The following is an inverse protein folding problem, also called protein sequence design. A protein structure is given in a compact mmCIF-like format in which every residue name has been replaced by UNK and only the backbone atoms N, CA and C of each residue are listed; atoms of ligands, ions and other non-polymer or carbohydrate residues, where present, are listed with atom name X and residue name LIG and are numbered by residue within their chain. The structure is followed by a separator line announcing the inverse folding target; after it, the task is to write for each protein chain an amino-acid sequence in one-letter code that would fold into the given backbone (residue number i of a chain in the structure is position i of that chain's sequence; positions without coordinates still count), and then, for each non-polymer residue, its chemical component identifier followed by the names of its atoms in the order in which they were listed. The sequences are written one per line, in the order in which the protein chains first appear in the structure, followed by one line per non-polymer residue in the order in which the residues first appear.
data_IF_404981003254
#
_entry.id   IF_404981003254
#
_cell.length_a   1.000
_cell.length_b   1.000
_cell.length_c   1.000
_cell.angle_alpha   90.00
_cell.angle_beta   90.00
_cell.angle_gamma   90.00
#
_symmetry.space_group_name_H-M   'P 1'
#
loop_
_entity.id
_entity.type
_entity.pdbx_description
1 polymer ?
#
# COMPACT_ATOMS: atom_id res chain seq x y z
N UNK A 1 14.93 -51.45 -61.74
CA UNK A 1 15.57 -50.38 -61.25
C UNK A 1 15.54 -49.22 -61.08
N UNK A 2 16.00 -48.12 -62.35
CA UNK A 2 15.45 -46.87 -61.97
C UNK A 2 14.37 -46.88 -61.98
N UNK A 3 13.22 -47.21 -62.70
CA UNK A 3 11.96 -47.05 -62.60
C UNK A 3 11.52 -46.97 -61.24
N UNK A 4 11.35 -48.29 -60.84
CA UNK A 4 11.42 -48.78 -59.15
C UNK A 4 11.87 -47.45 -58.15
N UNK A 5 12.78 -46.98 -58.15
CA UNK A 5 13.97 -45.93 -57.38
C UNK A 5 13.18 -44.82 -57.48
N UNK A 6 12.88 -43.85 -58.88
CA UNK A 6 12.04 -42.90 -58.82
C UNK A 6 10.73 -42.75 -57.87
N UNK A 7 9.95 -44.25 -58.84
CA UNK A 7 8.57 -43.97 -57.67
C UNK A 7 8.68 -43.96 -55.97
N UNK A 8 9.43 -44.48 -55.86
CA UNK A 8 10.02 -44.60 -54.09
C UNK A 8 9.93 -43.63 -53.94
N UNK A 9 11.34 -42.68 -54.50
CA UNK A 9 11.44 -41.03 -54.03
C UNK A 9 10.74 -40.18 -54.17
N UNK A 10 9.27 -40.32 -55.19
CA UNK A 10 8.25 -39.68 -55.57
C UNK A 10 7.51 -39.58 -54.33
N UNK A 11 7.32 -40.81 -53.94
CA UNK A 11 5.71 -41.20 -52.66
C UNK A 11 6.56 -41.31 -51.26
N UNK A 12 8.21 -41.02 -51.20
CA UNK A 12 8.87 -40.49 -50.30
C UNK A 12 8.81 -39.21 -49.67
N UNK A 13 8.90 -38.44 -51.12
CA UNK A 13 8.93 -36.69 -51.13
C UNK A 13 7.38 -36.64 -51.05
N UNK A 14 6.47 -36.73 -51.03
CA UNK A 14 4.75 -36.71 -51.01
C UNK A 14 4.73 -37.36 -49.75
N UNK A 15 5.25 -38.39 -49.27
CA UNK A 15 5.07 -38.56 -47.73
C UNK A 15 5.17 -37.76 -46.76
N UNK A 16 6.30 -37.14 -47.22
CA UNK A 16 7.55 -35.90 -46.13
C UNK A 16 6.22 -35.22 -46.22
N UNK A 17 6.13 -34.14 -47.69
CA UNK A 17 4.93 -32.94 -47.67
C UNK A 17 3.68 -32.84 -46.50
N UNK A 18 3.18 -34.61 -46.98
CA UNK A 18 1.89 -34.84 -46.18
C UNK A 18 2.17 -34.71 -44.66
N UNK A 19 3.27 -35.28 -44.21
CA UNK A 19 3.48 -34.68 -42.85
C UNK A 19 4.00 -33.54 -42.55
N UNK A 20 4.22 -32.72 -43.13
CA UNK A 20 5.05 -31.28 -42.63
C UNK A 20 3.40 -30.38 -43.11
N UNK A 21 3.09 -30.79 -43.78
CA UNK A 21 1.00 -30.12 -43.60
C UNK A 21 0.31 -30.58 -42.31
N UNK A 22 0.55 -31.89 -42.50
CA UNK A 22 -0.46 -32.71 -40.75
C UNK A 22 -0.01 -31.24 -39.74
N UNK A 23 1.67 -31.86 -39.94
CA UNK A 23 2.06 -30.67 -38.79
C UNK A 23 1.41 -29.59 -38.48
N UNK A 24 1.90 -28.92 -39.66
CA UNK A 24 1.57 -27.55 -39.69
C UNK A 24 -0.15 -27.27 -39.09
N UNK A 25 -1.16 -28.08 -39.96
CA UNK A 25 -2.28 -28.06 -38.95
C UNK A 25 -2.21 -27.82 -38.18
N UNK A 26 -2.00 -29.33 -37.56
CA UNK A 26 -1.98 -29.49 -35.84
C UNK A 26 -1.08 -28.16 -35.16
N UNK A 27 -0.35 -27.76 -35.26
CA UNK A 27 0.11 -26.56 -35.05
C UNK A 27 -0.66 -25.09 -34.67
N UNK A 28 -1.43 -24.95 -35.87
CA UNK A 28 -2.47 -24.27 -36.28
C UNK A 28 -4.14 -24.40 -35.13
N UNK A 29 -4.23 -25.92 -35.12
CA UNK A 29 -5.07 -26.04 -34.28
C UNK A 29 -4.68 -25.88 -32.83
N UNK A 30 -3.26 -26.25 -32.02
CA UNK A 30 -3.10 -25.66 -31.29
C UNK A 30 -3.08 -24.68 -30.73
N UNK A 31 -2.36 -23.39 -31.92
CA UNK A 31 -2.64 -22.12 -31.63
C UNK A 31 -3.95 -21.32 -31.47
N UNK A 32 -4.78 -22.11 -32.17
CA UNK A 32 -6.30 -21.67 -32.27
C UNK A 32 -6.82 -22.33 -30.76
N UNK A 33 -6.50 -23.20 -30.38
CA UNK A 33 -7.22 -23.76 -28.76
C UNK A 33 -6.47 -23.01 -27.91
N UNK A 34 -5.31 -22.77 -27.73
CA UNK A 34 -4.88 -22.06 -27.15
C UNK A 34 -5.74 -20.11 -27.33
N UNK A 35 -5.77 -19.88 -28.19
CA UNK A 35 -6.62 -18.77 -28.13
C UNK A 35 -7.80 -18.86 -27.75
N UNK A 36 -8.66 -20.07 -27.66
CA UNK A 36 -9.84 -20.61 -27.29
C UNK A 36 -9.85 -20.59 -26.31
N UNK A 37 -8.72 -21.75 -25.38
CA UNK A 37 -8.67 -21.76 -24.01
C UNK A 37 -8.39 -20.23 -23.28
N UNK A 38 -7.22 -19.47 -24.02
CA UNK A 38 -6.94 -18.05 -23.48
C UNK A 38 -8.14 -17.42 -22.54
N UNK A 39 -7.93 -17.17 -21.03
CA UNK A 39 -8.70 -16.81 -20.68
C UNK A 39 -9.55 -15.18 -21.43
N UNK A 40 -10.18 -15.21 -22.16
CA UNK A 40 -10.83 -14.13 -22.08
C UNK A 40 -10.85 -13.27 -21.14
N UNK A 41 -9.57 -12.15 -20.69
CA UNK A 41 -9.19 -11.03 -20.09
C UNK A 41 -10.67 -10.33 -20.13
N UNK A 42 -11.89 -10.87 -19.22
CA UNK A 42 -12.79 -10.01 -19.03
C UNK A 42 -12.25 -8.67 -18.20
N UNK A 43 -12.90 -7.63 -18.86
CA UNK A 43 -13.30 -6.97 -17.63
C UNK A 43 -14.55 -6.93 -16.71
N UNK A 44 -13.75 -8.08 -15.94
CA UNK A 44 -14.53 -8.39 -14.73
C UNK A 44 -14.36 -7.18 -13.66
N UNK A 45 -15.30 -6.60 -13.19
CA UNK A 45 -15.27 -5.89 -12.32
C UNK A 45 -13.83 -6.48 -11.18
N UNK A 46 -13.31 -5.17 -10.90
CA UNK A 46 -11.95 -5.90 -9.72
C UNK A 46 -12.81 -6.06 -8.37
N UNK A 47 -12.65 -7.49 -7.88
CA UNK A 47 -12.97 -7.77 -6.66
C UNK A 47 -13.41 -6.97 -5.72
N UNK A 48 -14.78 -6.31 -5.45
CA UNK A 48 -14.87 -5.64 -4.31
C UNK A 48 -14.39 -6.11 -3.12
N UNK A 49 -13.73 -4.91 -2.20
CA UNK A 49 -13.46 -5.43 -0.28
C UNK A 49 -15.04 -5.08 0.47
N UNK A 50 -14.98 -6.10 0.86
CA UNK A 50 -16.61 -6.46 1.77
C UNK A 50 -16.29 -6.26 3.02
N UNK A 51 -15.95 -5.15 3.68
CA UNK A 51 -15.94 -5.08 5.01
C UNK A 51 -17.25 -4.45 5.47
N UNK A 52 -17.27 -3.95 6.98
CA UNK A 52 -18.63 -3.30 7.89
C UNK A 52 -17.45 -2.36 8.47
N UNK A 53 -18.15 -1.33 8.35
CA UNK A 53 -18.04 0.06 8.86
C UNK A 53 -18.09 -0.24 10.22
N UNK A 54 -16.68 -0.25 10.95
CA UNK A 54 -16.97 -0.51 12.75
C UNK A 54 -17.58 1.05 13.78
N UNK A 55 -17.49 2.09 12.46
CA UNK A 55 -18.09 3.41 13.14
C UNK A 55 -19.54 2.87 13.48
N UNK A 56 -20.24 2.26 12.36
CA UNK A 56 -21.80 1.97 12.35
C UNK A 56 -21.58 1.18 13.68
N UNK A 57 -20.97 -0.27 13.91
CA UNK A 57 -21.31 -1.22 14.80
C UNK A 57 -21.55 -0.68 16.26
N UNK A 58 -20.04 -0.01 16.22
CA UNK A 58 -19.97 1.05 17.67
C UNK A 58 -21.10 1.37 17.86
N UNK A 59 -21.54 2.24 16.91
CA UNK A 59 -22.85 3.42 17.28
C UNK A 59 -24.16 2.58 17.45
N UNK A 60 -24.00 1.63 16.85
CA UNK A 60 -25.28 -0.03 17.67
C UNK A 60 -25.22 -0.35 18.84
N UNK A 61 -23.51 -1.15 18.69
CA UNK A 61 -23.20 -1.97 20.05
C UNK A 61 -22.77 -1.03 21.47
N UNK A 62 -22.17 -0.21 21.24
CA UNK A 62 -21.66 0.71 21.96
C UNK A 62 -21.48 2.37 22.34
N UNK A 63 -22.52 2.73 22.06
CA UNK A 63 -22.61 4.56 21.78
C UNK A 63 -21.88 5.15 22.85
N UNK A 64 -21.48 4.39 23.78
CA UNK A 64 -20.54 5.39 25.14
C UNK A 64 -18.58 4.78 24.44
N UNK A 65 -18.30 3.81 23.98
CA UNK A 65 -17.04 3.46 23.60
C UNK A 65 -16.87 4.54 22.16
N UNK A 66 -17.76 4.73 21.31
CA UNK A 66 -17.74 5.89 20.09
C UNK A 66 -17.74 7.02 20.49
N UNK A 67 -18.36 7.42 21.46
CA UNK A 67 -18.10 8.54 22.02
C UNK A 67 -16.78 8.58 22.96
N UNK A 68 -16.15 7.83 23.38
CA UNK A 68 -14.46 8.18 23.81
C UNK A 68 -13.77 8.36 22.95
N UNK A 69 -14.06 7.19 21.69
CA UNK A 69 -12.87 7.61 20.45
C UNK A 69 -13.44 9.05 20.03
N UNK A 70 -14.50 9.19 19.93
CA UNK A 70 -14.51 10.73 19.12
C UNK A 70 -14.35 11.68 20.14
N UNK A 71 -14.28 11.88 21.18
CA UNK A 71 -13.34 12.55 22.29
C UNK A 71 -11.89 12.43 21.81
N UNK A 72 -11.24 11.75 21.99
CA UNK A 72 -9.98 11.49 22.28
C UNK A 72 -9.71 11.95 20.15
N UNK A 73 -10.39 11.94 19.30
CA UNK A 73 -10.14 12.53 17.71
C UNK A 73 -10.23 13.89 17.73
N UNK A 74 -11.26 14.10 18.38
CA UNK A 74 -11.74 15.71 18.62
C UNK A 74 -10.40 16.79 18.86
N UNK A 75 -9.91 16.21 20.12
CA UNK A 75 -8.37 16.67 21.11
C UNK A 75 -7.77 16.40 20.44
N UNK A 76 -7.42 15.87 18.79
CA UNK A 76 -6.13 15.45 17.59
C UNK A 76 -6.00 16.87 17.31
N UNK A 77 -5.22 18.06 17.38
CA UNK A 77 -5.03 18.43 16.26
C UNK A 77 -4.91 18.36 14.40
N UNK A 78 -5.75 18.96 13.69
CA UNK A 78 -5.95 19.00 12.44
C UNK A 78 -6.29 17.49 11.87
N UNK A 79 -7.33 16.46 13.29
CA UNK A 79 -7.70 15.22 12.86
C UNK A 79 -8.99 15.24 11.80
N UNK A 80 -9.30 16.66 11.36
CA UNK A 80 -10.16 16.45 10.30
C UNK A 80 -9.40 17.76 8.70
N UNK A 81 -9.65 16.98 7.86
CA UNK A 81 -9.28 18.30 6.54
C UNK A 81 -8.27 17.09 5.97
N UNK A 82 -8.18 16.66 4.60
CA UNK A 82 -7.20 16.09 3.46
C UNK A 82 -6.90 17.10 2.81
N UNK A 83 -7.21 18.33 2.43
CA UNK A 83 -6.34 19.46 1.52
C UNK A 83 -6.06 20.34 2.65
N UNK A 84 -4.92 20.82 2.29
CA UNK A 84 -3.96 22.01 2.84
C UNK A 84 -3.69 23.08 2.21
N UNK A 85 -3.84 23.94 2.35
CA UNK A 85 -3.17 25.18 2.02
C UNK A 85 -1.87 25.56 2.44
N UNK A 86 -0.66 25.86 2.16
CA UNK A 86 0.57 26.10 2.80
C UNK A 86 1.12 27.14 1.96
N UNK A 87 1.41 28.88 2.32
CA UNK A 87 1.31 29.80 2.41
C UNK A 87 3.13 30.38 3.11
N UNK A 88 3.72 31.30 2.38
CA UNK A 88 4.81 32.03 2.94
C UNK A 88 4.81 33.04 2.24
N UNK A 89 5.26 34.99 2.64
CA UNK A 89 4.71 35.82 2.24
C UNK A 89 6.10 35.86 0.90
N UNK A 90 5.68 36.59 -0.30
CA UNK A 90 6.95 36.64 -1.24
C UNK A 90 6.81 35.10 -2.01
N UNK A 91 6.65 33.92 -1.78
CA UNK A 91 6.59 32.65 -2.28
C UNK A 91 4.96 32.09 -2.47
N UNK A 92 5.04 31.82 -3.79
CA UNK A 92 3.74 31.34 -4.39
C UNK A 92 3.26 30.03 -3.43
N UNK A 93 2.13 29.77 -3.36
CA UNK A 93 1.18 29.26 -2.15
C UNK A 93 1.59 27.79 -2.91
N UNK A 94 1.27 26.65 -2.31
CA UNK A 94 1.89 25.26 -2.32
C UNK A 94 0.47 24.83 -1.57
N UNK A 95 0.43 23.15 -1.57
CA UNK A 95 -0.99 22.28 -1.32
C UNK A 95 0.07 21.21 -0.54
N UNK A 96 -0.86 20.95 0.23
CA UNK A 96 -0.55 19.28 1.42
C UNK A 96 -2.06 18.62 0.72
N UNK A 97 -1.46 17.36 0.73
CA UNK A 97 -2.71 16.35 0.20
C UNK A 97 -1.98 15.04 1.01
N UNK A 98 -3.57 14.58 1.55
CA UNK A 98 -3.47 13.58 2.63
C UNK A 98 -3.77 12.38 1.59
N UNK A 99 -2.98 11.31 1.24
CA UNK A 99 -3.04 10.40 0.01
C UNK A 99 -3.89 8.56 1.43
N UNK A 100 -4.31 7.53 0.68
CA UNK A 100 -4.30 6.33 1.18
C UNK A 100 -3.95 5.36 0.29
N UNK A 101 -3.06 4.78 0.86
CA UNK A 101 -2.31 3.29 -0.21
C UNK A 101 -3.19 2.29 -0.87
N UNK A 102 -4.16 2.51 -1.41
CA UNK A 102 -5.05 1.81 -1.49
C UNK A 102 -5.77 1.57 -2.46
N UNK A 103 -6.05 0.71 -3.23
CA UNK A 103 -6.36 0.91 -5.13
C UNK A 103 -8.23 0.86 -5.23
N UNK A 104 -8.67 0.69 -3.66
CA UNK A 104 -10.25 1.13 -3.97
C UNK A 104 -10.64 2.84 -4.61
N UNK A 105 -11.51 2.23 -5.70
CA UNK A 105 -11.90 3.44 -6.25
C UNK A 105 -12.52 4.90 -5.54
N UNK A 106 -13.08 4.24 -4.04
CA UNK A 106 -13.48 5.50 -3.77
C UNK A 106 -12.47 6.73 -2.91
N UNK A 107 -10.79 6.55 -2.79
CA UNK A 107 -9.84 6.85 -2.54
C UNK A 107 -9.01 7.16 -3.27
N UNK A 108 -8.92 7.03 -4.47
CA UNK A 108 -8.15 7.29 -5.90
C UNK A 108 -8.36 8.16 -6.33
N UNK A 109 -9.24 8.90 -6.21
CA UNK A 109 -10.10 9.80 -6.71
C UNK A 109 -9.61 11.42 -5.97
N UNK A 110 -8.92 12.43 -6.15
CA UNK A 110 -9.06 13.57 -5.73
C UNK A 110 -10.44 14.68 -5.47
N UNK A 111 -11.02 15.18 -5.08
CA UNK A 111 -12.09 16.38 -4.75
C UNK A 111 -11.56 17.01 -5.67
N UNK A 112 -12.77 17.66 -6.47
CA UNK A 112 -12.51 19.32 -7.24
C UNK A 112 -11.31 19.91 -6.84
N UNK A 113 -11.55 20.44 -5.44
CA UNK A 113 -10.47 21.27 -5.33
C UNK A 113 -9.08 20.82 -4.97
N UNK A 114 -8.99 19.21 -4.41
CA UNK A 114 -7.66 18.83 -4.61
C UNK A 114 -7.26 19.03 -6.27
N UNK A 115 -8.36 18.29 -7.17
CA UNK A 115 -7.60 18.33 -8.30
C UNK A 115 -7.23 19.59 -8.61
N UNK A 116 -8.07 20.74 -8.63
CA UNK A 116 -7.63 21.97 -8.86
C UNK A 116 -6.29 22.40 -8.19
N UNK A 117 -6.32 22.29 -7.44
CA UNK A 117 -4.95 22.40 -6.64
C UNK A 117 -3.42 21.27 -7.28
N UNK A 118 -3.67 20.37 -7.52
CA UNK A 118 -2.77 19.62 -8.06
C UNK A 118 -2.94 20.05 -9.64
N UNK A 119 -3.84 20.52 -10.37
CA UNK A 119 -3.35 21.18 -11.53
C UNK A 119 -2.79 22.19 -11.78
N UNK A 120 -2.86 23.32 -11.18
CA UNK A 120 -2.35 24.34 -10.74
C UNK A 120 -0.61 24.07 -10.53
N UNK A 121 -0.07 23.16 -9.65
CA UNK A 121 1.26 22.74 -9.39
C UNK A 121 2.04 22.68 -10.43
N UNK A 122 3.21 23.07 -10.44
CA UNK A 122 4.28 23.10 -11.54
C UNK A 122 5.26 21.58 -10.95
N UNK A 123 5.21 21.35 -9.76
CA UNK A 123 5.76 20.53 -8.41
C UNK A 123 5.05 20.11 -7.84
N UNK A 124 4.90 18.44 -8.17
CA UNK A 124 4.81 17.47 -7.72
C UNK A 124 5.61 17.00 -6.80
N UNK A 125 5.20 16.30 -5.62
CA UNK A 125 5.72 15.97 -4.41
C UNK A 125 4.89 14.63 -3.51
N UNK A 126 5.69 13.57 -3.68
CA UNK A 126 5.11 12.20 -2.83
C UNK A 126 5.74 11.74 -1.69
N UNK A 127 5.67 10.89 -1.57
CA UNK A 127 6.67 10.52 0.19
C UNK A 127 7.70 9.71 -0.72
N UNK A 128 7.84 8.66 -1.54
CA UNK A 128 8.68 7.88 -1.96
C UNK A 128 8.43 7.58 -3.79
N UNK A 129 9.09 8.63 -4.43
CA UNK A 129 9.17 7.95 -6.00
C UNK A 129 9.15 6.82 -6.09
N UNK A 130 10.60 5.66 -5.77
CA UNK A 130 10.91 4.79 -6.21
C UNK A 130 10.17 3.88 -5.70
N UNK A 131 9.79 3.86 -4.24
CA UNK A 131 8.40 2.94 -4.07
C UNK A 131 7.24 3.01 -4.81
N UNK A 132 7.39 3.46 -5.39
CA UNK A 132 5.73 3.88 -6.98
C UNK A 132 5.67 2.94 -7.58
N UNK A 133 6.85 1.95 -8.39
CA UNK A 133 6.83 0.95 -8.92
C UNK A 133 7.02 -0.30 -8.67
N UNK A 134 6.73 -1.36 -8.55
CA UNK A 134 6.63 -2.38 -7.92
C UNK A 134 7.84 -3.20 -7.99
N UNK A 135 8.62 -3.14 -9.72
CA UNK A 135 9.93 -3.87 -9.87
C UNK A 135 10.88 -3.54 -9.04
N UNK A 136 10.91 -1.56 -9.28
CA UNK A 136 11.64 -0.92 -8.12
C UNK A 136 11.81 -0.97 -6.69
N UNK A 137 10.59 -1.17 -6.07
CA UNK A 137 10.62 -1.47 -5.12
C UNK A 137 11.08 -3.02 -4.39
N UNK A 138 10.53 -3.61 -5.57
CA UNK A 138 11.18 -5.57 -5.13
C UNK A 138 12.74 -5.34 -5.66
N UNK A 139 13.02 -4.92 -6.70
CA UNK A 139 14.46 -4.59 -6.41
C UNK A 139 15.27 -4.57 -5.04
N UNK A 140 14.78 -3.37 -4.86
CA UNK A 140 15.24 -2.11 -3.42
C UNK A 140 15.12 -3.24 -2.49
N UNK A 141 14.80 -4.15 -2.44
CA UNK A 141 14.20 -5.33 -1.14
C UNK A 141 15.21 -6.72 -0.99
N UNK A 142 15.62 -6.56 -2.52
CA UNK A 142 16.15 -7.88 -2.75
C UNK A 142 18.03 -6.70 -3.04
N UNK A 143 18.00 -5.92 -2.84
CA UNK A 143 19.41 -5.35 -2.68
C UNK A 143 19.79 -5.29 -1.15
N UNK A 144 18.58 -4.87 -0.68
CA UNK A 144 19.10 -4.90 1.04
C UNK A 144 17.94 -6.04 1.90
N UNK A 145 18.48 -7.25 1.78
CA UNK A 145 17.65 -7.77 2.74
C UNK A 145 17.63 -8.57 3.95
N UNK A 146 18.73 -7.68 4.21
CA UNK A 146 18.71 -7.82 6.15
C UNK A 146 17.86 -6.87 6.53
N UNK A 147 16.82 -6.10 5.76
CA UNK A 147 16.05 -4.99 6.07
C UNK A 147 14.39 -5.87 6.39
N UNK A 148 14.29 -6.91 5.20
CA UNK A 148 13.32 -7.69 5.18
C UNK A 148 13.04 -9.34 5.72
N UNK A 149 14.46 -9.48 5.51
CA UNK A 149 14.83 -11.10 5.81
C UNK A 149 15.58 -11.23 7.69
N UNK A 150 15.60 -12.30 7.97
CA UNK A 150 16.92 -12.98 9.15
C UNK A 150 17.40 -13.01 8.46
N UNK A 151 18.60 -12.96 8.51
CA UNK A 151 20.53 -13.33 7.72
C UNK A 151 21.22 -13.45 8.67
N UNK A 152 20.44 -13.70 9.91
CA UNK A 152 21.58 -14.47 11.33
C UNK A 152 21.02 -15.77 11.95
N UNK A 153 20.15 -16.39 10.58
CA UNK A 153 19.71 -17.69 10.80
C UNK A 153 18.87 -17.78 11.81
N UNK A 154 17.99 -16.67 12.31
CA UNK A 154 16.64 -16.58 13.18
C UNK A 154 15.48 -17.14 11.99
N UNK A 155 14.82 -17.17 12.72
CA UNK A 155 13.05 -17.66 12.01
C UNK A 155 12.10 -17.28 12.77
N UNK A 156 11.41 -16.54 11.94
CA UNK A 156 10.12 -16.39 12.70
C UNK A 156 9.36 -16.90 13.53
N UNK A 157 9.36 -18.51 13.46
CA UNK A 157 9.28 -18.99 14.90
C UNK A 157 9.69 -19.22 15.67
N UNK A 158 10.97 -19.10 15.76
CA UNK A 158 12.07 -19.36 16.77
C UNK A 158 11.33 -17.75 17.33
N UNK A 159 10.91 -16.67 17.58
CA UNK A 159 9.51 -15.39 18.50
C UNK A 159 8.57 -15.62 18.43
N UNK A 160 7.76 -17.04 18.14
CA UNK A 160 6.64 -17.09 18.44
C UNK A 160 6.38 -17.92 19.66
N UNK A 161 5.19 -18.24 19.95
CA UNK A 161 5.08 -19.95 21.26
C UNK A 161 4.12 -20.70 20.74
N UNK A 162 4.45 -21.74 21.17
CA UNK A 162 3.95 -23.26 20.25
C UNK A 162 2.71 -22.93 19.79
N UNK A 163 1.27 -22.09 20.58
CA UNK A 163 0.23 -22.04 19.92
C UNK A 163 0.06 -20.63 19.33
N UNK A 164 0.45 -19.86 18.64
CA UNK A 164 0.94 -18.59 17.81
C UNK A 164 1.74 -19.36 17.24
N UNK A 165 2.93 -20.15 16.78
CA UNK A 165 3.48 -20.56 15.81
C UNK A 165 1.63 -21.67 15.20
N UNK A 166 1.00 -22.65 15.80
CA UNK A 166 0.27 -23.16 14.73
C UNK A 166 -0.85 -22.22 14.08
N UNK A 167 -0.90 -20.96 14.75
CA UNK A 167 -2.57 -20.30 14.17
C UNK A 167 -1.49 -19.61 13.06
N UNK A 168 -0.26 -19.19 13.28
CA UNK A 168 0.37 -18.46 12.26
C UNK A 168 0.38 -19.28 10.85
N UNK A 169 0.91 -20.49 11.05
CA UNK A 169 0.96 -21.82 9.99
C UNK A 169 -0.04 -21.95 9.62
N UNK A 170 -1.74 -21.97 10.03
CA UNK A 170 -2.69 -22.21 9.58
C UNK A 170 -3.02 -21.13 8.51
N UNK A 171 -3.22 -19.42 8.70
CA UNK A 171 -3.34 -18.29 8.16
C UNK A 171 -2.64 -17.97 7.03
N UNK A 172 -1.22 -18.83 6.95
CA UNK A 172 -0.86 -18.34 5.89
C UNK A 172 -0.53 -19.62 4.83
N UNK A 173 -1.35 -20.59 5.68
CA UNK A 173 -1.47 -21.55 4.57
C UNK A 173 -2.72 -21.87 3.60
N UNK A 174 -3.65 -21.19 4.41
CA UNK A 174 -5.04 -20.52 3.75
C UNK A 174 -4.67 -19.32 2.97
N UNK A 175 -3.52 -18.36 2.85
CA UNK A 175 -3.16 -17.44 2.38
C UNK A 175 -2.41 -17.74 1.24
N UNK A 176 -2.07 -19.45 0.63
CA UNK A 176 -1.15 -20.09 -0.20
C UNK A 176 0.49 -19.96 0.47
N UNK A 177 0.74 -19.29 1.36
CA UNK A 177 2.04 -18.39 1.91
C UNK A 177 2.40 -19.91 2.92
N UNK A 178 3.19 -21.15 2.32
CA UNK A 178 3.68 -21.94 3.19
C UNK A 178 4.78 -21.68 4.53
N UNK A 179 4.73 -20.96 5.60
CA UNK A 179 5.35 -21.65 6.58
C UNK A 179 6.55 -21.24 5.79
N UNK A 180 7.36 -22.51 5.98
CA UNK A 180 8.70 -22.96 5.26
C UNK A 180 9.22 -22.45 4.43
N UNK A 181 8.63 -21.07 3.57
CA UNK A 181 9.11 -20.45 2.19
C UNK A 181 8.84 -18.95 3.53
N UNK A 182 8.22 -18.57 4.06
CA UNK A 182 8.55 -17.22 4.65
C UNK A 182 9.27 -17.61 5.85
N UNK A 183 9.74 -18.36 6.72
CA UNK A 183 10.02 -18.39 8.01
C UNK A 183 11.56 -17.54 8.41
N UNK A 184 12.19 -17.20 6.81
CA UNK A 184 12.94 -16.29 7.20
C UNK A 184 12.73 -14.66 6.95
N UNK A 185 11.15 -14.53 6.57
CA UNK A 185 10.95 -13.30 6.99
C UNK A 185 10.83 -12.46 8.16
N UNK A 186 11.18 -11.45 8.27
CA UNK A 186 10.74 -10.53 9.44
C UNK A 186 8.99 -10.56 9.79
N UNK A 187 9.16 -10.48 11.30
CA UNK A 187 7.66 -10.73 11.35
C UNK A 187 7.10 -9.28 10.74
N UNK A 188 7.42 -8.18 10.57
CA UNK A 188 6.63 -6.95 10.00
C UNK A 188 5.98 -6.88 8.76
N UNK A 189 7.39 -7.96 7.86
CA UNK A 189 7.13 -8.35 6.71
C UNK A 189 5.64 -9.09 6.58
N UNK A 190 5.51 -10.30 7.03
CA UNK A 190 4.79 -10.97 7.22
C UNK A 190 3.30 -10.39 7.52
N UNK A 191 3.23 -9.74 9.01
CA UNK A 191 2.11 -9.11 8.80
C UNK A 191 1.47 -8.41 8.29
N UNK A 192 2.49 -7.01 7.42
CA UNK A 192 1.81 -6.33 6.20
C UNK A 192 1.38 -6.97 4.92
N UNK A 193 1.66 -8.54 4.81
CA UNK A 193 1.07 -9.29 3.98
C UNK A 193 0.16 -9.61 4.07
N UNK A 194 -0.10 -10.19 5.67
CA UNK A 194 -1.62 -10.59 5.94
C UNK A 194 -2.83 -9.33 6.01
N UNK A 195 -2.52 -8.42 6.66
CA UNK A 195 -2.77 -6.64 6.57
C UNK A 195 -3.82 -6.25 5.85
N UNK A 196 -3.21 -6.81 4.79
CA UNK A 196 -3.99 -6.75 3.25
C UNK A 196 -5.09 -7.44 2.76
N UNK A 197 -6.32 -6.78 2.67
CA UNK A 197 -7.30 -7.66 2.60
C UNK A 197 -6.87 -8.95 1.22
N UNK A 198 -7.41 -9.75 0.78
CA UNK A 198 -7.62 -10.44 -0.23
C UNK A 198 -7.73 -9.70 -1.77
N UNK A 199 -9.32 -8.93 -2.00
CA UNK A 199 -9.53 -7.96 -2.65
C UNK A 199 -8.86 -7.18 -3.33
N UNK A 200 -8.19 -6.28 -2.21
CA UNK A 200 -6.89 -5.38 -2.43
C UNK A 200 -5.48 -5.47 -2.98
N UNK A 201 -4.97 -6.78 -2.74
CA UNK A 201 -4.00 -7.94 -3.36
C UNK A 201 -4.06 -8.27 -4.59
N UNK A 202 -5.69 -8.68 -5.03
CA UNK A 202 -6.08 -9.12 -6.06
C UNK A 202 -6.39 -7.73 -7.48
N UNK A 203 -6.76 -6.66 -6.28
CA UNK A 203 -6.47 -5.52 -7.62
C UNK A 203 -5.02 -5.16 -8.12
N UNK A 204 -4.05 -4.83 -6.32
CA UNK A 204 -3.00 -4.99 -6.93
C UNK A 204 -2.27 -5.61 -8.09
N UNK A 205 -2.35 -7.01 -7.60
CA UNK A 205 -1.93 -8.29 -8.85
C UNK A 205 -2.19 -7.84 -10.26
N UNK A 206 -3.65 -6.72 -10.37
CA UNK A 206 -3.53 -6.57 -11.67
C UNK A 206 -3.64 -5.71 -12.29
N UNK A 207 -2.81 -4.76 -11.33
CA UNK A 207 -1.72 -3.75 -11.62
C UNK A 207 -2.68 -2.03 -11.54
N UNK A 208 -3.39 -1.88 -10.83
CA UNK A 208 -4.42 -1.23 -9.96
C UNK A 208 -3.66 -0.19 -9.45
N UNK A 209 -4.04 1.16 -10.04
CA UNK A 209 -2.69 2.24 -9.31
C UNK A 209 -3.52 3.06 -8.01
N UNK A 210 -2.93 2.86 -7.16
CA UNK A 210 -3.25 3.39 -6.17
C UNK A 210 -3.02 5.19 -6.15
N UNK A 211 -3.33 5.91 -5.47
CA UNK A 211 -3.56 7.23 -5.71
C UNK A 211 -2.24 8.26 -5.95
N UNK A 212 -1.20 7.73 -5.36
CA UNK A 212 0.25 8.45 -5.36
C UNK A 212 0.82 8.30 -6.70
N UNK A 213 0.90 6.30 -7.18
CA UNK A 213 1.39 6.15 -8.07
C UNK A 213 0.25 7.14 -9.29
N UNK A 214 -0.57 7.06 -9.57
CA UNK A 214 -1.50 7.80 -10.37
C UNK A 214 -1.08 9.35 -10.07
N UNK A 215 -1.08 9.95 -8.86
CA UNK A 215 -0.37 11.50 -9.34
C UNK A 215 0.82 11.57 -9.77
N UNK A 216 2.16 10.69 -9.65
CA UNK A 216 3.21 10.64 -10.09
C UNK A 216 3.04 10.49 -11.19
N UNK A 217 2.15 9.82 -12.42
CA UNK A 217 2.13 9.24 -13.27
C UNK A 217 1.55 10.44 -14.40
N UNK A 218 0.70 11.10 -13.88
CA UNK A 218 -0.24 12.53 -14.49
C UNK A 218 0.43 13.10 -13.89
N UNK A 219 1.65 13.74 -13.35
CA UNK A 219 2.60 14.55 -12.85
C UNK A 219 3.92 14.59 -14.25
N UNK A 220 4.63 13.30 -14.50
CA UNK A 220 5.25 13.25 -15.55
C UNK A 220 4.18 13.30 -16.84
N UNK A 221 3.27 13.19 -17.01
CA UNK A 221 2.60 13.06 -18.17
C UNK A 221 2.06 14.61 -18.32
N UNK A 222 2.29 15.71 -17.50
CA UNK A 222 1.90 16.76 -17.27
C UNK A 222 3.27 17.73 -17.40
N UNK A 223 4.63 17.08 -17.80
CA UNK A 223 5.49 17.77 -17.92
C UNK A 223 5.60 18.65 -16.57
N UNK A 224 5.05 17.95 -15.10
CA UNK A 224 5.19 18.68 -13.70
C UNK A 224 6.86 18.04 -13.31
N UNK A 225 7.36 19.12 -12.19
CA UNK A 225 8.55 17.87 -11.56
C UNK A 225 8.14 17.21 -10.85
N UNK A 226 8.61 15.89 -10.84
CA UNK A 226 8.60 15.01 -9.75
C UNK A 226 9.43 15.03 -8.88
N UNK A 227 9.10 14.81 -7.79
CA UNK A 227 10.18 14.49 -6.35
C UNK A 227 9.41 13.94 -5.21
N UNK A 228 10.41 13.24 -4.53
CA UNK A 228 10.06 12.65 -3.36
C UNK A 228 10.30 13.08 -1.90
N UNK A 229 9.56 13.15 -0.89
CA UNK A 229 10.34 13.78 0.21
C UNK A 229 11.71 12.27 1.05
N UNK A 230 11.03 10.95 1.01
CA UNK A 230 11.63 10.04 1.52
C UNK A 230 12.79 8.68 0.19
N UNK A 231 12.96 8.00 0.78
CA UNK A 231 13.29 6.83 -0.51
C UNK A 231 12.49 5.52 0.02
N UNK A 232 12.27 4.59 -0.64
CA UNK A 232 11.77 3.03 -0.15
C UNK A 232 13.09 2.68 1.05
N UNK A 233 13.87 2.76 0.35
CA UNK A 233 15.17 2.61 1.75
C UNK A 233 15.03 3.19 3.24
N UNK A 234 15.15 4.39 3.18
CA UNK A 234 14.87 5.01 4.75
C UNK A 234 13.24 5.07 4.89
N UNK A 235 12.26 4.44 4.96
CA UNK A 235 11.05 3.91 5.13
C UNK A 235 11.23 2.41 5.85
N UNK A 236 12.01 1.40 4.75
CA UNK A 236 12.77 0.15 5.61
C UNK A 236 13.18 -0.07 6.47
N UNK A 237 14.62 0.79 6.68
CA UNK A 237 14.95 1.32 7.72
C UNK A 237 14.43 1.72 8.97
N UNK A 238 13.12 2.52 8.49
CA UNK A 238 12.30 3.27 10.12
C UNK A 238 11.75 1.63 10.35
N UNK A 239 11.07 1.05 9.84
CA UNK A 239 10.51 -0.22 10.17
C UNK A 239 11.55 -0.73 10.83
N UNK A 240 12.76 -1.42 10.24
CA UNK A 240 13.74 -2.03 10.52
C UNK A 240 14.14 -1.97 11.80
N UNK A 241 14.49 -0.45 12.21
CA UNK A 241 14.68 0.34 13.54
C UNK A 241 14.01 0.01 14.96
N UNK A 242 12.70 -0.55 14.76
CA UNK A 242 12.16 -0.71 15.82
C UNK A 242 12.25 -2.46 16.70
N UNK A 243 12.19 -2.38 17.98
CA UNK A 243 12.19 -3.15 18.24
C UNK A 243 11.86 -4.24 18.02
N UNK A 244 12.40 -5.66 18.43
CA UNK A 244 11.33 -7.16 17.67
C UNK A 244 10.08 -7.26 18.61
N UNK A 245 9.98 -7.14 19.29
CA UNK A 245 9.11 -6.95 20.17
C UNK A 245 7.62 -6.36 19.50
N UNK A 246 7.91 -5.13 19.07
CA UNK A 246 7.48 -4.74 18.42
C UNK A 246 6.95 -5.38 16.89
N UNK A 247 7.67 -6.10 16.58
CA UNK A 247 7.12 -6.77 14.87
C UNK A 247 6.32 -7.87 15.42
N UNK A 248 6.69 -8.30 16.37
CA UNK A 248 6.00 -9.79 17.20
C UNK A 248 4.23 -9.17 17.58
N UNK A 249 4.63 -7.92 18.06
CA UNK A 249 2.94 -7.95 18.74
C UNK A 249 2.14 -7.51 17.64
N UNK A 250 2.67 -6.92 16.15
CA UNK A 250 2.02 -6.28 15.41
C UNK A 250 1.68 -7.34 14.36
N UNK A 251 2.46 -8.57 14.42
CA UNK A 251 1.99 -10.03 13.71
C UNK A 251 0.94 -10.70 14.39
N UNK A 252 0.74 -11.05 15.93
CA UNK A 252 -0.09 -11.51 17.08
C UNK A 252 -1.74 -10.61 16.81
N UNK A 253 -0.98 -9.17 16.94
CA UNK A 253 -2.29 -9.00 16.25
C UNK A 253 -3.13 -8.85 15.70
N UNK A 254 -2.38 -8.39 14.51
CA UNK A 254 -2.85 -8.66 12.96
C UNK A 254 -3.97 -10.25 12.57
N UNK A 255 -2.85 -11.58 13.08
CA UNK A 255 -3.51 -12.72 13.33
C UNK A 255 -5.13 -12.51 14.45
N UNK A 256 -5.03 -12.01 15.41
CA UNK A 256 -6.13 -11.49 16.53
C UNK A 256 -7.37 -11.12 15.91
N UNK A 257 -6.77 -10.36 14.83
CA UNK A 257 -7.95 -9.46 14.18
C UNK A 257 -8.30 -9.95 12.33
N UNK A 258 -8.10 -11.12 12.24
CA UNK A 258 -7.94 -11.72 10.84
C UNK A 258 -9.29 -11.20 10.43
N UNK A 259 -10.01 -11.61 11.12
CA UNK A 259 -12.06 -12.01 10.95
C UNK A 259 -12.33 -10.71 10.59
N UNK A 260 -11.53 -9.60 11.27
CA UNK A 260 -12.27 -7.81 11.00
C UNK A 260 -11.39 -6.86 10.07
N UNK A 261 -10.18 -7.28 9.66
CA UNK A 261 -9.11 -6.95 8.80
C UNK A 261 -9.80 -6.20 7.26
N UNK A 262 -10.67 -6.61 6.82
CA UNK A 262 -11.92 -6.33 5.51
C UNK A 262 -12.18 -4.93 6.24
N UNK A 263 -13.02 -5.26 7.93
CA UNK A 263 -13.66 -4.60 8.47
C UNK A 263 -13.16 -3.13 9.08
N UNK A 264 -11.98 -3.27 8.98
CA UNK A 264 -10.95 -2.33 10.04
C UNK A 264 -10.52 -1.19 8.45
N UNK A 265 -10.11 -2.03 7.07
CA UNK A 265 -9.53 -0.95 5.48
C UNK A 265 -11.05 -0.63 5.18
N UNK A 266 -12.46 -1.32 5.54
CA UNK A 266 -13.21 -0.62 5.09
C UNK A 266 -13.99 0.47 6.07
N UNK A 267 -13.34 0.93 7.01
CA UNK A 267 -13.67 1.40 8.38
C UNK A 267 -12.73 2.89 8.17
N UNK A 268 -11.53 2.20 7.69
CA UNK A 268 -10.44 3.38 7.47
C UNK A 268 -10.77 4.49 5.78
N UNK A 269 -11.28 3.22 5.00
CA UNK A 269 -11.87 4.42 3.76
C UNK A 269 -12.95 5.40 3.95
N UNK A 270 -14.13 4.76 4.92
CA UNK A 270 -15.27 5.33 5.53
C UNK A 270 -14.35 6.57 6.52
N UNK A 271 -13.74 6.15 6.89
CA UNK A 271 -13.53 8.25 7.73
C UNK A 271 -12.59 8.88 6.86
N UNK A 272 -11.71 8.36 5.98
CA UNK A 272 -10.48 9.20 4.88
C UNK A 272 -12.13 9.76 4.42
N UNK A 273 -12.97 8.84 3.25
CA UNK A 273 -14.24 9.42 2.96
C UNK A 273 -14.70 10.87 3.70
N UNK A 274 -14.86 11.13 4.83
CA UNK A 274 -15.41 12.00 5.73
C UNK A 274 -14.53 12.75 6.58
N UNK A 275 -13.44 12.54 5.92
CA UNK A 275 -11.76 13.91 6.06
C UNK A 275 -11.76 13.40 7.66
N UNK A 276 -12.11 12.34 8.51
CA UNK A 276 -12.10 12.09 9.59
C UNK A 276 -10.73 11.47 10.43
N UNK A 277 -9.76 11.69 9.79
CA UNK A 277 -8.56 10.53 10.15
C UNK A 277 -7.82 10.55 11.39
N UNK A 278 -8.35 11.80 11.88
CA UNK A 278 -8.27 11.95 13.56
C UNK A 278 -8.43 10.57 14.28
N UNK A 279 -9.32 10.18 13.81
CA UNK A 279 -10.13 8.97 14.87
C UNK A 279 -10.07 7.53 14.23
N UNK A 280 -8.67 7.28 13.51
CA UNK A 280 -8.22 6.24 12.80
C UNK A 280 -7.38 5.46 14.16
N UNK A 281 -6.44 6.01 14.80
CA UNK A 281 -5.89 5.99 15.54
C UNK A 281 -6.36 5.25 16.81
N UNK A 282 -7.18 6.75 17.30
CA UNK A 282 -8.48 6.02 18.55
C UNK A 282 -8.95 4.42 18.38
N UNK A 283 -9.79 4.58 16.84
CA UNK A 283 -9.96 2.90 16.51
C UNK A 283 -9.78 2.17 16.37
N UNK A 284 -8.57 2.25 16.13
CA UNK A 284 -7.49 0.77 16.23
C UNK A 284 -7.09 0.39 17.10
N UNK A 285 -6.98 1.49 18.18
CA UNK A 285 -6.28 1.22 19.26
C UNK A 285 -7.70 0.43 20.46
N UNK A 286 -8.91 0.93 20.30
CA UNK A 286 -10.17 0.73 20.54
C UNK A 286 -10.31 -1.01 20.25
N UNK A 287 -10.22 -0.98 18.90
CA UNK A 287 -10.67 -2.08 18.37
C UNK A 287 -9.83 -3.41 18.31
N UNK A 288 -8.39 -2.96 18.57
CA UNK A 288 -8.01 -4.18 18.84
C UNK A 288 -7.26 -4.65 20.48
N UNK A 289 -7.34 -6.17 20.56
CA UNK A 289 -7.21 -7.23 21.19
C UNK A 289 -6.07 -6.34 22.09
N UNK A 290 -6.64 -6.21 23.38
CA UNK A 290 -5.43 -5.51 24.28
C UNK A 290 -4.65 -6.68 25.33
N UNK A 291 -3.06 -6.89 24.52
CA UNK A 291 -2.28 -7.40 25.61
C UNK A 291 -1.36 -6.56 26.32
N UNK A 292 -0.54 -7.50 27.18
CA UNK A 292 0.68 -6.73 27.68
C UNK A 292 1.18 -6.11 26.94
N UNK A 293 1.82 -4.85 27.04
CA UNK A 293 2.66 -4.15 26.20
C UNK A 293 1.79 -3.95 24.59
N UNK A 294 1.02 -4.24 24.41
CA UNK A 294 0.57 -3.47 23.41
C UNK A 294 0.42 -1.99 23.47
N UNK A 295 0.24 -0.96 23.91
CA UNK A 295 0.08 0.19 23.86
C UNK A 295 1.17 0.84 23.56
N UNK A 296 2.87 0.09 24.94
CA UNK A 296 4.11 0.63 24.41
C UNK A 296 4.61 0.12 23.23
N UNK A 297 4.14 -0.93 22.36
CA UNK A 297 4.55 -1.13 21.21
C UNK A 297 3.91 -0.55 20.00
N UNK A 298 2.31 0.03 20.24
CA UNK A 298 1.46 0.86 19.01
C UNK A 298 2.26 2.35 19.53
N UNK A 299 2.90 3.01 20.24
CA UNK A 299 3.24 4.28 20.84
C UNK A 299 4.77 4.03 19.76
N UNK A 300 5.44 2.86 20.32
CA UNK A 300 6.77 2.96 19.57
C UNK A 300 6.86 2.69 17.60
N UNK A 301 5.79 2.34 17.33
CA UNK A 301 5.50 1.86 16.18
C UNK A 301 4.81 3.62 15.24
N UNK A 302 3.85 4.30 16.12
CA UNK A 302 3.63 5.68 15.88
C UNK A 302 4.59 6.41 15.38
N UNK A 303 5.54 6.66 17.32
CA UNK A 303 6.62 7.12 17.28
C UNK A 303 7.47 7.30 15.86
N UNK A 304 8.29 5.94 15.77
CA UNK A 304 8.94 5.75 14.24
C UNK A 304 8.40 6.07 13.14
N UNK A 305 6.99 5.45 12.38
CA UNK A 305 6.52 5.36 11.60
C UNK A 305 5.58 6.39 10.73
N UNK A 306 5.23 7.42 11.83
CA UNK A 306 4.39 8.67 11.67
C UNK A 306 5.36 9.89 12.49
N UNK A 307 5.87 10.17 13.65
CA UNK A 307 6.07 11.35 14.14
C UNK A 307 7.55 11.69 13.64
N UNK A 308 9.09 11.00 13.62
CA UNK A 308 10.08 10.49 13.00
C UNK A 308 10.57 11.17 11.87
N UNK A 309 9.54 10.53 11.20
CA UNK A 309 9.11 10.53 9.17
C UNK A 309 8.50 11.69 9.25
N UNK A 310 7.42 12.21 10.03
CA UNK A 310 6.88 13.51 9.83
C UNK A 310 7.92 14.93 9.46
N UNK A 311 9.15 14.42 11.01
CA UNK A 311 10.18 15.68 10.89
C UNK A 311 10.87 15.27 9.84
N UNK A 312 11.37 14.55 8.94
CA UNK A 312 12.30 13.86 8.02
C UNK A 312 11.78 14.95 6.80
N UNK A 313 10.08 14.47 7.02
CA UNK A 313 9.38 14.65 5.72
C UNK A 313 8.99 16.59 5.42
N UNK A 314 8.71 16.77 6.49
CA UNK A 314 9.18 18.56 6.94
C UNK A 314 10.31 19.25 6.09
N UNK A 315 11.15 18.79 7.15
CA UNK A 315 12.82 19.25 6.58
C UNK A 315 12.77 18.73 4.92
N UNK A 316 12.36 17.61 4.31
CA UNK A 316 12.98 17.73 2.55
C UNK A 316 11.94 18.62 1.81
N UNK A 317 10.64 18.71 2.14
CA UNK A 317 9.81 19.61 2.11
C UNK A 317 9.87 21.21 1.87
N UNK A 318 10.57 21.60 2.76
CA UNK A 318 11.39 22.98 2.81
C UNK A 318 11.65 23.45 1.47
N UNK A 319 12.95 23.05 1.32
CA UNK A 319 13.61 23.63 -0.49
C UNK A 319 12.39 23.93 -1.57
N UNK A 320 11.18 23.11 -1.39
CA UNK A 320 10.26 22.81 -2.54
C UNK A 320 9.10 23.97 -1.66
N UNK A 321 8.78 24.27 -0.77
CA UNK A 321 8.13 24.84 -0.43
C UNK A 321 8.60 26.40 -0.42
N UNK A 322 9.81 26.49 -0.55
CA UNK A 322 10.75 27.85 -0.47
C UNK A 322 10.33 28.09 -1.86
N UNK A 323 10.36 27.60 -3.06
CA UNK A 323 10.48 27.70 -4.30
C UNK A 323 8.46 27.77 -4.76
N UNK A 324 7.83 27.32 -4.08
CA UNK A 324 6.54 27.49 -4.09
C UNK A 324 6.11 26.53 -5.47
N UNK A 325 4.78 26.72 -5.39
CA UNK A 325 3.98 26.18 -6.45
C UNK A 325 3.73 24.17 -6.60
N UNK A 326 4.22 23.95 -5.37
CA UNK A 326 4.31 22.55 -5.13
C UNK A 326 2.45 21.79 -4.91
N UNK A 327 2.63 20.48 -5.16
CA UNK A 327 1.64 19.78 -4.90
C UNK A 327 1.95 18.83 -4.02
N UNK A 328 2.20 18.61 -2.67
CA UNK A 328 2.96 18.05 -1.86
C UNK A 328 2.03 16.52 -1.14
N UNK A 329 1.93 15.30 -1.72
CA UNK A 329 1.06 14.32 -1.24
C UNK A 329 2.12 13.07 -0.19
N UNK A 330 1.34 13.65 1.06
CA UNK A 330 1.58 12.50 2.00
C UNK A 330 0.77 11.29 2.64
N UNK A 331 0.64 10.33 3.02
CA UNK A 331 -0.69 9.65 3.55
C UNK A 331 -1.11 10.22 4.33
N UNK A 332 -2.79 9.96 4.70
CA UNK A 332 -3.08 11.03 5.38
C UNK A 332 -2.90 10.98 6.41
N UNK A 333 -2.44 9.49 7.88
CA UNK A 333 -2.15 9.45 8.87
C UNK A 333 -0.92 10.61 9.46
N UNK A 334 -0.56 11.09 8.25
CA UNK A 334 1.03 12.08 8.65
C UNK A 334 0.46 13.61 8.95
N UNK A 335 -0.79 13.60 8.88
CA UNK A 335 -1.12 15.30 8.86
C UNK A 335 -1.91 15.81 10.34
N UNK A 336 -2.54 14.51 11.24
CA UNK A 336 -3.17 14.96 12.32
C UNK A 336 -1.55 14.92 13.66
N UNK A 337 -1.98 15.76 14.69
CA UNK A 337 -1.72 15.46 15.97
C UNK A 337 -1.10 17.30 15.83
N UNK A 338 0.14 17.47 17.32
CA UNK A 338 0.81 17.87 17.56
C UNK A 338 2.45 18.19 16.64
N UNK A 339 2.62 17.03 16.42
CA UNK A 339 4.06 16.46 15.08
C UNK A 339 3.59 16.02 14.37
N UNK A 340 2.19 16.18 13.60
CA UNK A 340 1.95 16.22 12.12
C UNK A 340 2.52 16.96 11.26
N UNK A 341 2.05 16.88 10.30
CA UNK A 341 2.77 17.73 9.01
C UNK A 341 2.24 18.96 8.98
N UNK A 342 1.07 19.17 9.21
CA UNK A 342 0.52 20.29 9.26
C UNK A 342 1.26 21.37 10.61
N UNK A 343 1.10 20.44 11.58
CA UNK A 343 1.45 21.62 12.81
C UNK A 343 3.21 22.15 12.67
N UNK A 344 4.03 20.45 12.29
CA UNK A 344 5.60 20.86 11.95
C UNK A 344 5.45 22.18 10.91
N UNK A 345 5.24 21.96 9.85
CA UNK A 345 4.81 23.40 8.56
C UNK A 345 4.36 24.45 9.54
N UNK A 346 3.38 24.60 10.34
CA UNK A 346 3.36 25.58 11.15
C UNK A 346 4.34 26.27 11.78
N UNK A 347 4.75 25.18 12.76
CA UNK A 347 6.16 25.38 13.51
C UNK A 347 7.89 25.80 12.52
N UNK A 348 7.34 25.65 11.40
CA UNK A 348 8.45 26.12 10.48
C UNK A 348 8.18 27.10 9.71
N UNK A 349 6.86 28.05 10.62
CA UNK A 349 7.19 29.27 9.76
C UNK A 349 5.91 29.56 8.09
N UNK A 350 5.28 28.30 8.14
CA UNK A 350 4.28 28.82 6.94
C UNK A 350 2.98 28.77 7.45
N UNK A 351 2.17 29.33 6.97
CA UNK A 351 0.82 29.57 7.02
C UNK A 351 0.27 28.02 6.85
N UNK A 352 -0.71 27.72 6.96
CA UNK A 352 -1.33 26.31 7.02
C UNK A 352 -2.70 26.44 7.22
N UNK A 353 -3.49 26.45 6.24
CA UNK A 353 -5.02 26.50 5.85
C UNK A 353 -5.49 25.54 5.70
N UNK A 354 -6.54 24.69 6.11
CA UNK A 354 -7.82 23.91 5.58
C UNK A 354 -7.90 24.46 4.12
N UNK A 355 -8.13 23.68 3.39
CA UNK A 355 -8.78 23.77 1.89
C UNK A 355 -10.21 22.97 1.72
N UNK A 356 -10.60 23.48 1.15
CA UNK A 356 -12.49 22.56 0.45
C UNK A 356 -12.43 22.38 -0.48
#
# INVERSE_FOLDING_TARGET
MKHADHIADTLSIAGIRLLAILHGLLFVAFLATLLLLAPKAGAGELPACSGQDLVAELQARDPGRLAAIRDKAEATPNGRGLLWKVEKPGVAPSWLFGTMHLTDPRVIALTPAAQAAFDQAGTVVVEAVDALDPKTAAATMMQNPDLVMFTDGRKLTDLLDPEERVRVAEELEERGMPLVAIQHMKPWVVSSALALPACEMARKQSGAPFLDARLARDAKAAGKTLLGLETIVSQLEAMNSLPMEVHVDGLVATLALEDRLDDMIETMIVLYKREEVGMVWPLLESVTPQQPGSNESYAAFEKVMVTARNHGMVSNARPVLEKGNAFIAVGALHLPGEEGVVELLRKAGYAVTRAE
#
